data_IF_357760523513
#
_entry.id   IF_357760523513
#
_cell.length_a   1.000
_cell.length_b   1.000
_cell.length_c   1.000
_cell.angle_alpha   90.00
_cell.angle_beta   90.00
_cell.angle_gamma   90.00
#
_symmetry.space_group_name_H-M   'P 1'
#
loop_
_entity.id
_entity.type
_entity.pdbx_description
1 polymer ?
#
# COMPACT_ATOMS: atom_id res chain seq x y z
N UNK A 1 8.00 -12.86 -3.54
CA UNK A 1 7.08 -11.99 -4.19
C UNK A 1 6.60 -12.54 -6.04
N UNK A 2 5.04 -12.87 -6.22
CA UNK A 2 4.87 -12.43 -7.76
C UNK A 2 4.96 -11.44 -8.16
N UNK A 3 5.56 -11.61 -10.06
CA UNK A 3 5.39 -10.31 -10.37
C UNK A 3 4.62 -9.37 -10.20
N UNK A 4 3.15 -9.83 -10.11
CA UNK A 4 1.56 -9.05 -9.78
C UNK A 4 1.64 -8.16 -8.55
N UNK A 5 2.66 -8.57 -7.28
CA UNK A 5 2.58 -8.57 -6.11
C UNK A 5 3.65 -7.12 -6.51
N UNK A 6 4.85 -7.24 -7.31
CA UNK A 6 6.16 -5.81 -6.98
C UNK A 6 5.38 -5.06 -7.60
N UNK A 7 4.64 -5.11 -9.09
CA UNK A 7 3.32 -4.23 -9.60
C UNK A 7 2.40 -3.63 -8.66
N UNK A 8 1.95 -4.11 -8.29
CA UNK A 8 1.11 -3.94 -7.19
C UNK A 8 1.73 -2.96 -5.97
N UNK A 9 2.36 -2.96 -5.69
CA UNK A 9 3.53 -2.80 -4.43
C UNK A 9 4.25 -1.27 -4.79
N UNK A 10 4.47 -1.25 -6.17
CA UNK A 10 5.09 -0.10 -7.44
C UNK A 10 3.80 0.94 -6.93
N UNK A 11 2.97 0.34 -7.64
CA UNK A 11 1.41 1.40 -7.66
C UNK A 11 1.20 1.81 -6.63
N UNK A 12 0.76 0.99 -5.65
CA UNK A 12 0.16 1.45 -4.17
C UNK A 12 1.88 2.83 -3.64
N UNK A 13 2.79 2.85 -3.75
CA UNK A 13 3.62 3.78 -2.85
C UNK A 13 3.65 4.92 -3.98
N UNK A 14 3.38 5.15 -5.54
CA UNK A 14 3.65 5.78 -6.32
C UNK A 14 1.85 7.01 -6.07
N UNK A 15 0.79 5.99 -5.91
CA UNK A 15 -0.52 6.59 -5.62
C UNK A 15 -0.33 7.46 -4.07
N UNK A 16 0.64 6.77 -3.37
CA UNK A 16 0.58 7.15 -1.95
C UNK A 16 1.19 8.89 -1.89
N UNK A 17 2.26 8.76 -3.19
CA UNK A 17 3.08 9.73 -2.92
C UNK A 17 2.30 10.62 -3.84
N UNK A 18 1.60 10.57 -4.86
CA UNK A 18 0.58 11.51 -5.71
C UNK A 18 -0.40 12.30 -4.57
N UNK A 19 -1.12 11.54 -3.74
CA UNK A 19 -2.15 12.17 -3.23
C UNK A 19 -1.52 12.82 -1.72
N UNK A 20 -0.46 12.52 -1.54
CA UNK A 20 0.18 13.21 -0.33
C UNK A 20 0.55 14.55 -1.00
N UNK A 21 1.13 14.85 -2.16
CA UNK A 21 1.39 16.23 -2.69
C UNK A 21 0.34 17.17 -3.21
N UNK A 22 -0.98 15.91 -3.96
CA UNK A 22 -1.90 16.39 -4.23
C UNK A 22 -2.73 17.19 -2.91
N UNK A 23 -3.20 16.23 -2.18
CA UNK A 23 -4.15 16.74 -1.00
C UNK A 23 -2.78 17.89 0.14
N UNK A 24 -1.80 17.72 0.06
CA UNK A 24 -1.10 18.87 0.69
C UNK A 24 -1.05 20.59 0.16
N UNK A 25 -1.26 19.92 -1.24
CA UNK A 25 -1.49 21.39 -2.34
C UNK A 25 -2.19 22.12 -2.56
N UNK A 26 -3.60 21.17 -1.92
CA UNK A 26 -4.85 21.77 -2.03
C UNK A 26 -5.67 21.90 -0.69
N UNK A 27 -4.56 21.33 0.35
CA UNK A 27 -5.26 21.74 1.61
C UNK A 27 -6.46 20.67 2.47
N UNK A 28 -6.74 19.54 1.53
CA UNK A 28 -7.42 18.54 1.35
C UNK A 28 -7.43 17.18 2.43
N UNK A 29 -8.36 17.36 3.40
CA UNK A 29 -7.83 16.39 4.05
C UNK A 29 -8.47 15.36 3.94
N UNK A 30 -9.75 15.29 3.02
CA UNK A 30 -9.89 13.83 2.22
C UNK A 30 -9.14 13.45 1.72
N UNK A 31 -8.37 13.85 0.25
CA UNK A 31 -6.95 13.50 -0.37
C UNK A 31 -5.97 13.22 0.84
N UNK A 32 -5.36 13.24 1.54
CA UNK A 32 -4.61 12.92 2.89
C UNK A 32 -5.32 11.81 3.51
N UNK A 33 -6.35 11.83 4.18
CA UNK A 33 -7.08 10.57 4.44
C UNK A 33 -6.98 9.04 3.44
N UNK A 34 -7.44 9.58 2.04
CA UNK A 34 -6.77 8.74 1.07
C UNK A 34 -5.38 8.14 0.97
N UNK A 35 -4.04 9.50 0.69
CA UNK A 35 -2.88 8.77 0.84
C UNK A 35 -2.66 7.92 1.94
N UNK A 36 -3.32 7.88 3.39
CA UNK A 36 -3.32 7.22 4.72
C UNK A 36 -3.61 6.04 4.03
N UNK A 37 -4.43 5.74 3.98
CA UNK A 37 -4.89 4.25 3.34
C UNK A 37 -4.47 3.84 2.06
N UNK A 38 -3.99 4.11 1.02
CA UNK A 38 -2.97 3.63 0.44
C UNK A 38 -1.26 3.16 1.22
N UNK A 39 -1.15 4.03 2.18
CA UNK A 39 0.15 3.89 3.39
C UNK A 39 -0.03 2.66 3.99
N UNK A 40 -1.13 3.05 4.10
CA UNK A 40 -1.42 1.43 5.08
C UNK A 40 -1.82 -0.20 4.20
N UNK A 41 -2.19 0.12 2.38
CA UNK A 41 -2.24 -0.31 1.94
C UNK A 41 -0.81 -1.52 1.61
N UNK A 42 0.41 -0.69 1.38
CA UNK A 42 1.37 -0.44 1.12
C UNK A 42 2.09 -1.93 2.30
N UNK A 43 1.73 -1.02 3.62
CA UNK A 43 1.91 -1.73 4.39
C UNK A 43 1.91 -3.12 4.56
N UNK A 44 0.75 -3.58 4.13
CA UNK A 44 0.02 -5.04 4.72
C UNK A 44 0.64 -5.89 3.49
N UNK A 45 0.62 -5.62 2.60
CA UNK A 45 1.13 -6.02 0.80
C UNK A 45 2.93 -6.14 1.47
N UNK A 46 3.22 -5.77 1.97
CA UNK A 46 4.61 -5.96 2.72
C UNK A 46 4.80 -7.20 3.75
N UNK A 47 3.86 -6.82 4.32
CA UNK A 47 3.92 -7.88 5.64
C UNK A 47 3.46 -9.61 4.93
N UNK A 48 2.09 -9.11 3.90
CA UNK A 48 2.15 -10.41 3.44
C UNK A 48 3.22 -11.21 2.57
N UNK A 49 4.06 -9.74 1.69
CA UNK A 49 5.18 -11.00 1.11
C UNK A 49 6.59 -11.46 2.52
N UNK A 50 6.71 -10.48 3.26
CA UNK A 50 7.63 -11.39 4.55
C UNK A 50 7.08 -12.44 5.25
N UNK A 51 6.27 -13.17 4.73
CA UNK A 51 5.29 -14.33 5.16
C UNK A 51 5.19 -14.37 6.77
N UNK A 52 4.63 -12.85 7.17
CA UNK A 52 5.01 -12.68 8.72
C UNK A 52 3.23 -13.03 9.48
N UNK A 53 2.30 -12.59 8.16
CA UNK A 53 1.11 -13.89 8.11
C UNK A 53 0.93 -14.99 7.67
N UNK A 54 2.05 -15.85 7.98
CA UNK A 54 2.25 -17.36 7.41
C UNK A 54 0.46 -18.05 7.43
N UNK A 55 -0.48 -18.19 6.69
CA UNK A 55 -1.60 -18.64 6.90
C UNK A 55 -1.40 -20.32 7.54
N UNK A 56 -1.97 -20.55 8.86
CA UNK A 56 -1.40 -21.54 9.19
C UNK A 56 -2.01 -23.27 8.63
N UNK A 57 -3.31 -22.54 7.49
CA UNK A 57 -4.29 -23.97 6.83
C UNK A 57 -3.81 -24.19 5.57
N UNK A 58 -2.00 -23.72 5.74
CA UNK A 58 -1.60 -23.94 4.18
C UNK A 58 -1.13 -24.81 3.94
N UNK A 59 -1.93 -25.83 3.47
CA UNK A 59 -1.91 -27.33 3.31
C UNK A 59 -0.15 -27.16 1.85
N UNK A 60 0.24 -27.76 1.96
CA UNK A 60 1.69 -28.32 1.05
C UNK A 60 1.22 -28.52 -0.18
#
# INVERSE_FOLDING_TARGET
>A
MTLSYKILLFAFIVATIFFIILGLYTLDFALLIVAILFAVATLLVILENKQLMRNPFRKK
#
